data_IF_702072949076
#
_entry.id   IF_702072949076
#
_cell.length_a   1.000
_cell.length_b   1.000
_cell.length_c   1.000
_cell.angle_alpha   90.00
_cell.angle_beta   90.00
_cell.angle_gamma   90.00
#
_symmetry.space_group_name_H-M   'P 1'
#
loop_
_entity.id
_entity.type
_entity.pdbx_description
1 polymer ?
#
# COMPACT_ATOMS: atom_id res chain seq x y z
N UNK A 1 -6.32 -0.22 -20.18
CA UNK A 1 -7.24 -0.68 -19.11
C UNK A 1 -7.44 0.09 -17.96
N UNK A 2 -8.04 -0.54 -16.73
CA UNK A 2 -8.27 0.56 -15.69
C UNK A 2 -7.40 -0.37 -14.64
N UNK A 3 -7.08 -1.88 -14.55
CA UNK A 3 -6.21 -2.54 -13.71
C UNK A 3 -4.72 -2.85 -14.09
N UNK A 4 -3.72 -3.29 -12.96
CA UNK A 4 -2.73 -3.91 -13.45
C UNK A 4 -2.63 -5.20 -13.66
N UNK A 5 -2.04 -5.29 -14.60
CA UNK A 5 -2.09 -6.58 -15.42
C UNK A 5 -1.24 -7.96 -14.55
N UNK A 6 -0.07 -7.54 -13.60
CA UNK A 6 0.48 -8.25 -12.53
C UNK A 6 -0.66 -8.76 -11.16
N UNK A 7 -1.01 -7.50 -10.33
CA UNK A 7 -1.75 -7.91 -9.46
C UNK A 7 -3.40 -7.60 -9.69
N UNK A 8 -3.71 -7.37 -10.80
CA UNK A 8 -5.26 -7.32 -11.00
C UNK A 8 -5.60 -6.12 -10.21
N UNK A 9 -4.88 -5.23 -9.00
CA UNK A 9 -5.29 -3.80 -8.68
C UNK A 9 -5.79 -2.83 -9.60
N UNK A 10 -6.31 -1.52 -9.00
CA UNK A 10 -6.10 -0.84 -10.18
C UNK A 10 -4.85 -0.28 -10.63
N UNK A 11 -4.75 0.55 -11.52
CA UNK A 11 -3.39 0.36 -12.21
C UNK A 11 -3.32 2.07 -11.94
N UNK A 12 -2.01 2.86 -12.18
CA UNK A 12 -1.91 3.97 -11.85
C UNK A 12 -2.67 5.07 -12.12
N UNK A 13 -3.15 4.71 -13.90
CA UNK A 13 -3.71 5.80 -14.70
C UNK A 13 -5.00 6.03 -13.89
N UNK A 14 -5.68 4.86 -13.07
CA UNK A 14 -6.44 4.90 -12.79
C UNK A 14 -6.79 5.55 -11.14
N UNK A 15 -5.63 5.33 -10.42
CA UNK A 15 -5.53 6.09 -9.09
C UNK A 15 -5.36 7.18 -9.55
N UNK A 16 -4.64 8.13 -10.44
CA UNK A 16 -4.53 9.60 -10.87
C UNK A 16 -5.79 9.76 -10.87
N UNK A 17 -6.51 9.32 -11.77
CA UNK A 17 -7.79 9.83 -12.40
C UNK A 17 -8.71 9.76 -11.10
N UNK A 18 -8.75 8.81 -9.89
CA UNK A 18 -9.55 9.28 -8.95
C UNK A 18 -8.82 9.98 -8.01
N UNK A 19 -7.95 10.23 -7.78
CA UNK A 19 -7.31 11.15 -6.77
C UNK A 19 -7.55 12.50 -7.40
N UNK A 20 -7.49 12.75 -8.31
CA UNK A 20 -8.56 13.95 -9.12
C UNK A 20 -9.51 14.15 -8.65
N UNK A 21 -10.45 13.50 -9.18
CA UNK A 21 -12.20 13.13 -8.62
C UNK A 21 -11.94 13.90 -7.46
N UNK A 22 -11.46 13.10 -6.28
CA UNK A 22 -11.57 13.16 -4.89
C UNK A 22 -11.32 14.23 -4.53
N UNK A 23 -10.29 15.07 -5.37
CA UNK A 23 -9.37 16.65 -4.77
C UNK A 23 -10.60 17.80 -5.66
N UNK A 24 -11.09 17.32 -6.23
CA UNK A 24 -12.14 18.47 -6.77
C UNK A 24 -13.61 17.82 -6.20
N UNK A 25 -13.79 16.73 -6.03
CA UNK A 25 -15.41 16.84 -5.45
C UNK A 25 -15.54 15.91 -4.22
N UNK A 26 -14.61 15.41 -3.74
CA UNK A 26 -14.40 14.89 -2.98
C UNK A 26 -15.44 13.37 -2.85
N UNK A 27 -16.39 12.55 -2.02
CA UNK A 27 -16.47 13.23 -0.50
C UNK A 27 -15.05 13.79 0.56
N UNK A 28 -15.33 14.50 1.17
CA UNK A 28 -14.46 15.28 2.58
C UNK A 28 -14.84 14.53 3.88
N UNK A 29 -14.12 13.77 4.44
CA UNK A 29 -12.46 13.65 4.66
C UNK A 29 -12.53 12.49 3.46
N UNK A 30 -11.29 12.94 3.19
CA UNK A 30 -10.72 11.39 2.17
C UNK A 30 -9.50 10.85 2.71
N UNK A 31 -9.21 9.67 2.87
CA UNK A 31 -7.99 9.41 3.30
C UNK A 31 -7.04 8.62 2.26
N UNK A 32 -5.40 8.88 2.70
CA UNK A 32 -4.76 8.23 1.75
C UNK A 32 -3.95 6.89 2.01
N UNK A 33 -3.94 5.98 1.65
CA UNK A 33 -2.55 5.04 2.63
C UNK A 33 -1.59 4.71 1.68
N UNK A 34 -0.17 5.27 2.10
CA UNK A 34 0.92 4.74 1.23
C UNK A 34 1.17 3.86 1.52
N UNK A 35 1.51 2.56 0.18
CA UNK A 35 2.60 1.36 0.95
C UNK A 35 3.42 1.22 0.27
N UNK A 36 4.35 0.41 0.62
CA UNK A 36 5.37 -0.35 -0.47
C UNK A 36 5.80 -1.62 -0.12
N UNK A 37 6.28 -2.24 -0.40
CA UNK A 37 6.12 -3.92 -0.51
C UNK A 37 7.53 -3.59 0.02
N UNK A 38 8.28 -4.54 1.23
CA UNK A 38 9.31 -4.62 1.82
C UNK A 38 10.12 -5.35 1.50
N UNK A 39 11.34 -5.61 0.87
CA UNK A 39 12.48 -6.38 0.95
C UNK A 39 12.13 -7.19 -0.71
N UNK A 40 11.61 -6.41 -1.75
CA UNK A 40 11.26 -6.68 -3.44
C UNK A 40 13.28 -6.82 -3.70
N UNK A 41 13.97 -6.00 -3.42
CA UNK A 41 14.98 -6.03 -4.06
C UNK A 41 15.70 -7.09 -3.82
N UNK A 42 15.88 -7.41 -2.48
CA UNK A 42 16.53 -8.52 -1.88
C UNK A 42 16.04 -10.30 -2.66
N UNK A 43 14.62 -9.86 -2.66
CA UNK A 43 13.91 -11.36 -3.19
C UNK A 43 14.52 -11.46 -4.52
N UNK A 44 14.04 -10.21 -5.46
CA UNK A 44 14.78 -10.53 -7.18
C UNK A 44 16.28 -10.90 -7.16
N UNK A 45 17.14 -10.26 -6.46
CA UNK A 45 18.32 -10.38 -6.22
C UNK A 45 18.83 -11.77 -5.63
N UNK A 46 18.14 -12.61 -5.17
CA UNK A 46 18.33 -13.89 -4.27
C UNK A 46 17.87 -15.07 -5.07
N UNK A 47 16.47 -14.63 -5.64
CA UNK A 47 15.57 -15.62 -6.03
C UNK A 47 15.20 -15.82 -7.38
N UNK A 48 15.28 -14.23 -8.03
CA UNK A 48 14.62 -14.12 -9.14
C UNK A 48 13.64 -13.11 -9.50
N UNK A 49 13.20 -12.54 -10.57
CA UNK A 49 12.12 -11.83 -10.92
C UNK A 49 10.75 -12.73 -10.95
N UNK A 50 10.58 -13.72 -11.31
CA UNK A 50 9.23 -14.48 -10.72
C UNK A 50 8.92 -14.79 -9.22
N UNK A 51 9.77 -14.70 -8.28
CA UNK A 51 9.87 -14.96 -7.17
C UNK A 51 9.04 -13.41 -6.64
N UNK A 52 9.65 -11.98 -6.80
CA UNK A 52 9.38 -11.00 -6.66
C UNK A 52 7.93 -10.63 -6.96
N UNK A 53 7.44 -11.56 -8.35
CA UNK A 53 6.20 -11.44 -9.34
C UNK A 53 5.47 -11.72 -8.15
N UNK A 54 5.57 -12.94 -8.09
CA UNK A 54 4.59 -13.86 -6.49
C UNK A 54 4.39 -13.21 -5.39
N UNK A 55 5.71 -12.34 -4.65
CA UNK A 55 5.11 -11.63 -3.93
C UNK A 55 4.38 -10.44 -4.09
N UNK A 56 4.67 -9.57 -5.49
CA UNK A 56 3.40 -8.49 -5.63
C UNK A 56 2.26 -8.87 -5.75
N UNK A 57 1.69 -10.20 -6.39
CA UNK A 57 0.55 -10.65 -6.33
C UNK A 57 -0.31 -10.77 -5.33
N UNK A 58 0.62 -11.50 -4.15
CA UNK A 58 0.39 -11.67 -3.07
C UNK A 58 0.16 -10.40 -2.30
N UNK A 59 0.60 -9.42 -2.42
CA UNK A 59 0.20 -7.96 -2.07
C UNK A 59 -1.06 -7.33 -1.93
N UNK A 60 -1.10 -7.88 -4.10
CA UNK A 60 -2.20 -7.76 -4.18
C UNK A 60 -3.74 -8.54 -4.06
N UNK A 61 -3.34 -9.52 -3.66
CA UNK A 61 -4.44 -10.45 -3.07
C UNK A 61 -4.91 -9.95 -1.73
N UNK A 62 -3.85 -9.29 -0.86
CA UNK A 62 -4.35 -8.40 0.52
C UNK A 62 -4.99 -7.40 0.36
N UNK A 63 -4.33 -6.40 -0.37
CA UNK A 63 -5.10 -5.37 -0.87
C UNK A 63 -6.25 -5.54 -1.33
N UNK A 64 -6.73 -6.56 -1.79
CA UNK A 64 -8.14 -6.63 -3.18
C UNK A 64 -9.42 -7.16 -2.14
N UNK A 65 -8.66 -8.09 -0.96
CA UNK A 65 -9.70 -8.53 0.16
C UNK A 65 -9.51 -7.21 1.15
N UNK A 66 -8.67 -6.63 1.60
CA UNK A 66 -9.14 -5.59 2.59
C UNK A 66 -9.90 -4.24 2.08
N UNK A 67 -10.01 -3.69 0.89
CA UNK A 67 -10.39 -2.34 -0.01
C UNK A 67 -11.58 -2.90 -0.51
N UNK A 68 -12.70 -2.20 0.16
CA UNK A 68 -14.08 -2.76 -0.76
C UNK A 68 -14.29 -1.23 -1.45
N UNK A 69 -15.34 -1.11 -2.52
CA UNK A 69 -16.11 -0.09 -3.24
C UNK A 69 -16.60 0.61 -2.45
N UNK A 70 -16.67 2.20 -2.27
CA UNK A 70 -16.05 2.75 -3.05
C UNK A 70 -14.37 3.21 -3.59
N UNK A 71 -13.92 2.62 -2.30
CA UNK A 71 -12.82 2.79 -1.50
C UNK A 71 -12.02 1.95 -3.26
N UNK A 72 -10.39 2.37 -2.96
CA UNK A 72 -10.01 1.71 -4.18
C UNK A 72 -8.57 0.84 -3.56
N UNK A 73 -7.93 0.19 -4.10
CA UNK A 73 -6.34 -0.14 -4.11
C UNK A 73 -5.61 -0.29 -5.13
N UNK A 74 -4.72 0.01 -5.64
CA UNK A 74 -4.09 0.30 -6.96
C UNK A 74 -2.35 -0.20 -6.64
N UNK A 75 -2.14 -0.40 -7.87
CA UNK A 75 -0.49 -0.19 -8.04
C UNK A 75 0.06 0.91 -8.39
N UNK A 76 0.86 1.48 -7.73
CA UNK A 76 1.27 2.78 -8.49
C UNK A 76 3.18 2.86 -8.64
N UNK A 77 3.15 1.62 -9.04
CA UNK A 77 5.04 1.98 -8.89
C UNK A 77 5.37 0.34 -8.79
N UNK A 78 6.71 -0.22 -9.13
CA UNK A 78 6.78 -0.75 -9.30
C UNK A 78 6.62 -2.01 -8.09
N UNK A 79 7.04 -1.52 -7.05
CA UNK A 79 6.89 -2.11 -5.12
C UNK A 79 6.01 -0.96 -4.53
N UNK A 80 4.86 -0.11 -5.09
CA UNK A 80 4.37 0.83 -4.39
C UNK A 80 2.78 0.83 -4.94
N UNK A 81 2.11 0.58 -3.49
CA UNK A 81 0.87 0.58 -3.75
C UNK A 81 0.24 1.59 -2.86
N UNK A 82 -1.12 2.30 -3.35
CA UNK A 82 -1.77 3.24 -2.67
C UNK A 82 -3.51 3.08 -2.61
N UNK A 83 -3.90 3.12 -1.68
CA UNK A 83 -4.94 2.85 -1.14
C UNK A 83 -6.02 4.40 -1.28
N UNK A 84 -6.96 4.49 -1.71
CA UNK A 84 -8.02 5.64 -1.91
C UNK A 84 -8.80 5.60 -0.60
N UNK A 85 -9.36 6.33 0.10
CA UNK A 85 -10.62 6.22 0.82
C UNK A 85 -11.66 7.14 1.25
N UNK A 86 -12.43 7.26 0.06
CA UNK A 86 -13.32 8.43 -0.12
C UNK A 86 -14.56 8.46 1.57
N UNK A 87 -14.50 9.78 1.75
CA UNK A 87 -15.39 9.61 2.92
C UNK A 87 -14.46 9.07 4.62
N UNK A 88 -13.45 8.66 4.03
CA UNK A 88 -13.20 7.96 5.62
C UNK A 88 -11.63 9.20 6.09
N UNK A 89 -12.23 9.63 7.69
CA UNK A 89 -10.89 10.41 8.14
C UNK A 89 -10.03 9.16 8.86
N UNK A 90 -9.03 9.82 9.45
CA UNK A 90 -7.97 9.63 10.20
C UNK A 90 -8.39 7.89 10.97
N UNK A 91 -8.96 8.25 11.74
CA UNK A 91 -9.09 6.80 12.09
C UNK A 91 -9.97 5.83 11.63
N UNK A 92 -10.78 6.24 10.13
CA UNK A 92 -11.40 4.93 9.56
C UNK A 92 -10.51 4.64 8.77
N UNK A 93 -8.99 5.37 8.48
CA UNK A 93 -7.81 4.81 7.89
C UNK A 93 -7.34 4.04 8.27
N UNK A 94 -7.19 3.94 9.79
CA UNK A 94 -6.33 3.35 10.70
C UNK A 94 -6.88 1.72 10.84
N UNK A 95 -8.06 1.82 10.68
CA UNK A 95 -8.67 0.49 11.24
C UNK A 95 -8.80 0.13 9.78
N UNK A 96 -8.49 0.46 8.53
CA UNK A 96 -8.01 -0.28 7.17
C UNK A 96 -6.96 -0.80 7.56
N UNK A 97 -5.99 0.16 7.81
CA UNK A 97 -4.33 -0.57 8.43
C UNK A 97 -4.40 -1.38 8.95
N UNK A 98 -4.94 -1.56 9.84
CA UNK A 98 -5.00 -3.07 10.65
C UNK A 98 -5.79 -3.73 10.23
N UNK A 99 -6.85 -3.97 9.27
CA UNK A 99 -7.04 -5.10 8.49
C UNK A 99 -6.24 -5.47 7.47
N UNK A 100 -5.81 -4.80 6.82
CA UNK A 100 -4.41 -4.89 5.58
C UNK A 100 -3.19 -5.31 6.45
N UNK A 101 -3.16 -5.08 7.87
CA UNK A 101 -1.94 -6.07 8.63
C UNK A 101 -2.66 -7.43 8.98
N UNK A 102 -3.50 -7.61 9.49
CA UNK A 102 -3.91 -8.29 9.45
C UNK A 102 -3.97 -9.87 8.29
N UNK A 103 -4.73 -9.07 7.09
CA UNK A 103 -4.69 -10.12 6.23
C UNK A 103 -3.53 -10.14 5.60
N UNK A 104 -1.72 -9.40 6.25
CA UNK A 104 -0.85 -9.79 5.80
C UNK A 104 -0.36 -10.92 6.55
N UNK A 105 -0.55 -11.33 7.87
CA UNK A 105 -0.11 -12.13 9.17
C UNK A 105 -0.66 -13.57 8.58
N UNK A 106 -2.55 -13.17 7.86
CA UNK A 106 -3.27 -14.45 7.20
C UNK A 106 -2.22 -15.33 6.43
N UNK A 107 -1.71 -14.20 5.42
CA UNK A 107 -1.61 -14.85 4.47
C UNK A 107 0.18 -15.12 4.13
N UNK A 108 0.87 -14.62 5.16
CA UNK A 108 1.97 -15.58 5.58
C UNK A 108 1.82 -16.72 6.40
N UNK A 109 0.95 -17.09 6.56
CA UNK A 109 0.43 -18.54 7.48
C UNK A 109 0.22 -19.30 5.83
N UNK A 110 -0.68 -18.99 5.22
CA UNK A 110 -0.98 -19.54 3.86
C UNK A 110 0.55 -19.99 3.12
N UNK A 111 0.94 -19.14 3.04
CA UNK A 111 2.17 -19.32 1.83
C UNK A 111 3.16 -19.63 2.26
N UNK A 112 4.33 -20.74 2.55
CA UNK A 112 5.34 -21.09 2.99
C UNK A 112 6.49 -19.95 2.07
N UNK A 113 7.76 -19.99 2.43
CA UNK A 113 9.02 -19.47 2.31
C UNK A 113 9.16 -17.71 2.89
N UNK A 114 9.17 -17.11 1.64
CA UNK A 114 9.70 -15.58 2.45
C UNK A 114 8.13 -14.71 2.89
N UNK A 115 8.34 -14.12 3.66
CA UNK A 115 7.41 -13.75 4.65
C UNK A 115 6.79 -12.04 3.94
N UNK A 116 5.90 -11.91 3.68
CA UNK A 116 5.15 -10.61 3.06
C UNK A 116 5.42 -9.98 4.03
N UNK A 117 5.76 -8.47 3.54
CA UNK A 117 5.49 -7.34 4.95
C UNK A 117 5.31 -5.82 3.73
N UNK A 118 4.57 -4.96 4.51
CA UNK A 118 4.25 -4.20 3.78
C UNK A 118 4.14 -3.04 4.69
N UNK A 119 4.86 -1.75 4.36
CA UNK A 119 5.26 -0.62 4.91
C UNK A 119 4.17 0.25 4.57
N UNK A 120 3.60 1.17 5.37
CA UNK A 120 2.45 2.08 4.96
C UNK A 120 2.56 3.00 6.22
N UNK A 121 1.46 4.02 5.40
CA UNK A 121 1.16 5.34 5.86
C UNK A 121 -0.19 6.06 5.42
N UNK A 122 -0.22 7.25 6.69
CA UNK A 122 -1.74 7.29 6.35
C UNK A 122 -1.73 9.00 6.10
N UNK A 123 -2.20 9.34 5.53
CA UNK A 123 -2.92 10.81 6.08
C UNK A 123 -4.22 10.95 5.28
N UNK A 124 -5.14 12.18 5.65
CA UNK A 124 -6.23 12.59 5.81
C UNK A 124 -6.31 13.77 4.84
N UNK A 125 -7.19 14.03 4.13
CA UNK A 125 -7.12 15.70 3.39
C UNK A 125 -8.73 15.83 3.80
N UNK A 126 -8.77 16.98 4.48
CA UNK A 126 -10.30 17.87 4.81
C UNK A 126 -10.52 18.72 3.70
N UNK A 127 -9.89 18.95 2.47
CA UNK A 127 -10.20 19.46 1.54
C UNK A 127 -9.06 19.36 0.13
N UNK A 128 -9.52 19.80 -0.90
CA UNK A 128 -8.89 19.52 -2.19
C UNK A 128 -7.61 20.57 -2.00
N UNK A 129 -7.57 21.64 -1.30
CA UNK A 129 -6.02 22.08 -0.69
C UNK A 129 -5.38 21.36 -0.16
N UNK A 130 -5.87 20.65 0.84
CA UNK A 130 -4.83 19.69 1.70
C UNK A 130 -4.04 18.41 0.89
N UNK A 131 -4.55 18.31 -0.14
CA UNK A 131 -4.15 17.02 -0.97
C UNK A 131 -2.54 16.65 -0.79
N UNK A 132 -1.78 17.57 -1.50
CA UNK A 132 -0.92 17.47 -1.61
C UNK A 132 0.02 17.19 -0.74
N UNK A 133 -0.21 18.13 0.58
CA UNK A 133 0.24 17.92 1.81
C UNK A 133 -0.07 16.64 2.74
N UNK A 134 -0.80 16.44 2.30
CA UNK A 134 -1.42 14.52 2.69
C UNK A 134 -0.84 13.68 2.22
N UNK A 135 -0.40 13.60 0.93
CA UNK A 135 0.27 12.64 -0.18
C UNK A 135 1.80 12.98 0.43
N UNK A 136 2.07 13.78 0.74
CA UNK A 136 3.28 14.44 1.50
C UNK A 136 3.26 13.19 2.77
N UNK A 137 2.97 13.44 3.24
CA UNK A 137 2.54 12.77 4.89
C UNK A 137 2.93 11.52 4.79
N UNK A 138 1.92 11.13 4.35
CA UNK A 138 1.18 9.74 3.79
C UNK A 138 2.79 8.83 3.61
N UNK A 139 3.77 9.14 2.62
CA UNK A 139 4.34 8.82 1.70
C UNK A 139 5.90 8.85 3.06
N UNK A 140 5.79 10.12 3.59
CA UNK A 140 6.65 10.57 4.74
C UNK A 140 6.57 8.84 5.84
N UNK A 141 5.51 8.84 6.53
CA UNK A 141 5.02 8.01 7.02
C UNK A 141 5.37 6.75 6.80
N UNK A 142 5.15 6.46 5.62
CA UNK A 142 5.25 4.86 4.96
C UNK A 142 6.73 4.67 4.99
N UNK A 143 8.02 5.91 4.67
CA UNK A 143 8.97 5.78 4.93
C UNK A 143 9.89 5.34 5.65
N UNK A 144 9.10 6.14 7.05
CA UNK A 144 9.73 5.72 8.36
C UNK A 144 9.46 4.69 8.40
N UNK A 145 8.42 3.69 8.15
CA UNK A 145 7.96 2.18 8.55
C UNK A 145 9.25 1.39 7.65
N UNK A 146 9.26 2.26 6.34
CA UNK A 146 10.13 1.46 5.83
C UNK A 146 11.77 1.50 6.06
N UNK A 147 12.27 1.95 6.60
CA UNK A 147 13.62 2.46 7.54
C UNK A 147 13.98 1.50 8.74
N UNK A 148 12.27 1.53 9.26
CA UNK A 148 12.49 0.57 10.83
C UNK A 148 12.79 -0.69 10.36
N UNK A 149 12.02 -1.08 9.36
CA UNK A 149 12.55 -2.82 8.27
C UNK A 149 13.53 -2.89 8.33
N UNK A 150 13.99 -1.74 7.78
CA UNK A 150 15.76 -2.35 6.69
C UNK A 150 16.68 -2.36 7.96
N UNK A 151 16.50 -1.50 9.14
CA UNK A 151 17.35 -0.98 10.65
C UNK A 151 16.98 -2.60 11.22
N UNK A 152 15.86 -3.05 11.62
CA UNK A 152 15.71 -4.59 11.95
C UNK A 152 16.40 -5.68 11.48
N UNK A 153 15.91 -5.39 9.99
CA UNK A 153 16.74 -6.53 9.25
C UNK A 153 18.56 -6.46 9.45
N UNK A 154 18.84 -5.25 9.26
CA UNK A 154 20.36 -5.36 9.76
C UNK A 154 20.93 -5.84 10.95
N UNK A 155 19.84 -5.68 11.94
CA UNK A 155 20.42 -6.24 13.34
C UNK A 155 20.18 -7.43 13.46
N UNK A 156 19.37 -8.24 12.87
CA UNK A 156 18.74 -9.83 12.38
C UNK A 156 19.75 -10.14 11.98
N UNK A 157 21.25 -9.61 10.96
CA UNK A 157 21.73 -10.10 10.17
C UNK A 157 23.09 -10.06 10.69
N UNK A 158 23.19 -8.96 11.91
CA UNK A 158 24.54 -9.28 12.61
C UNK A 158 25.27 -9.88 13.90
N UNK A 159 23.35 -10.48 13.97
CA UNK A 159 23.43 -11.60 15.15
C UNK A 159 24.10 -13.09 14.75
#
# INVERSE_FOLDING_TARGET
>A
GKHDVLTQLRNRAFYAEELNRLTRKGPWPFAVIAIDLNGLKAINDEQGHAAGDAMLRRAGEVLAKAVDAPACAARVGGDEFAVLLPGVDERGAAAIRDRIQSLVELNNQFYSGQPLGLAMGIACCQSGEAVESALHKADQAMYEEKKRYYHQQGLERRR
#
